data_IF_323652777051
#
_entry.id   IF_323652777051
#
_cell.length_a   1.000
_cell.length_b   1.000
_cell.length_c   1.000
_cell.angle_alpha   90.00
_cell.angle_beta   90.00
_cell.angle_gamma   90.00
#
_symmetry.space_group_name_H-M   'P 1'
#
loop_
_entity.id
_entity.type
_entity.pdbx_description
1 polymer ?
#
# COMPACT_ATOMS: atom_id res chain seq x y z
N UNK A 1 5.28 20.80 19.46
CA UNK A 1 4.29 19.31 19.41
C UNK A 1 4.45 18.53 18.53
N UNK A 2 5.39 18.00 18.06
CA UNK A 2 5.57 16.75 17.34
C UNK A 2 4.44 16.06 16.70
N UNK A 3 3.92 16.36 15.68
CA UNK A 3 2.93 16.20 14.83
C UNK A 3 3.45 15.32 13.17
N UNK A 4 3.01 14.06 13.78
CA UNK A 4 3.28 12.86 12.64
C UNK A 4 2.33 12.81 11.49
N UNK A 5 3.21 12.60 10.07
CA UNK A 5 2.28 12.53 8.87
C UNK A 5 1.75 11.15 8.97
N UNK A 6 0.49 10.97 8.80
CA UNK A 6 0.43 9.48 8.35
C UNK A 6 -0.56 9.70 6.76
N UNK A 7 -0.68 8.70 6.07
CA UNK A 7 -1.09 8.20 4.89
C UNK A 7 -2.30 6.85 4.84
N UNK A 8 -3.75 7.84 4.43
CA UNK A 8 -4.46 7.03 4.77
C UNK A 8 -4.96 6.71 2.78
N UNK A 9 -4.87 5.39 2.82
CA UNK A 9 -5.19 4.49 1.74
C UNK A 9 -6.85 3.90 2.30
N UNK A 10 -7.51 4.54 1.69
CA UNK A 10 -9.21 4.17 1.71
C UNK A 10 -9.65 2.57 1.07
N UNK A 11 -8.92 1.94 1.24
CA UNK A 11 -9.37 0.22 0.59
C UNK A 11 -8.22 -0.82 0.68
N UNK A 12 -8.59 -2.35 0.60
CA UNK A 12 -7.89 -3.24 1.07
C UNK A 12 -6.69 -3.33 0.67
N UNK A 13 -5.27 -2.87 0.95
CA UNK A 13 -4.15 -2.45 0.49
C UNK A 13 -2.99 -3.26 1.22
N UNK A 14 -2.40 -4.16 0.29
CA UNK A 14 -0.45 -4.38 -0.24
C UNK A 14 0.10 -2.64 0.39
N UNK A 15 1.24 -2.75 0.33
CA UNK A 15 1.42 -1.66 0.90
C UNK A 15 2.15 -0.66 0.48
N UNK A 16 2.70 0.38 0.93
CA UNK A 16 3.05 1.80 0.22
C UNK A 16 4.56 1.89 0.26
N UNK A 17 5.39 2.25 -0.76
CA UNK A 17 6.70 3.02 -0.91
C UNK A 17 6.42 4.29 -0.92
N UNK A 18 7.01 5.76 -0.44
CA UNK A 18 6.80 6.86 -1.24
C UNK A 18 8.74 7.53 -0.83
N UNK A 19 8.57 8.68 -1.48
CA UNK A 19 9.30 9.10 -2.12
C UNK A 19 9.81 10.36 -2.52
N UNK A 20 10.64 11.52 -1.51
CA UNK A 20 10.90 12.89 -1.44
C UNK A 20 12.07 13.51 -2.66
N UNK A 21 11.69 14.40 -3.08
CA UNK A 21 12.51 15.13 -4.17
C UNK A 21 14.08 15.98 -3.71
N UNK A 22 14.94 15.44 -5.03
CA UNK A 22 16.15 15.93 -4.73
C UNK A 22 16.96 15.67 -3.78
N UNK A 23 16.89 14.20 -3.18
CA UNK A 23 17.93 13.14 -3.09
C UNK A 23 17.64 12.31 -4.04
N UNK A 24 18.57 11.30 -4.67
CA UNK A 24 17.71 9.71 -5.06
C UNK A 24 16.70 8.72 -4.46
N UNK A 25 15.50 9.47 -5.01
CA UNK A 25 14.57 8.83 -4.75
C UNK A 25 14.59 7.27 -3.99
N UNK A 26 14.56 6.92 -2.55
CA UNK A 26 14.91 6.09 -1.62
C UNK A 26 13.55 4.97 -1.61
N UNK A 27 13.49 4.35 -1.57
CA UNK A 27 12.60 3.13 -0.98
C UNK A 27 12.50 4.11 0.96
N UNK A 28 11.18 4.71 1.01
CA UNK A 28 10.84 4.59 2.30
C UNK A 28 10.88 3.47 3.11
N UNK A 29 12.19 3.02 4.02
CA UNK A 29 11.69 1.64 4.89
C UNK A 29 11.28 1.72 6.34
N UNK A 30 10.88 0.57 6.82
CA UNK A 30 10.26 1.18 8.11
C UNK A 30 8.82 1.57 8.28
N UNK A 31 7.98 1.55 7.46
CA UNK A 31 6.71 1.63 7.04
C UNK A 31 6.09 1.26 7.91
N UNK A 32 4.77 1.32 8.92
CA UNK A 32 4.23 0.40 9.58
C UNK A 32 2.89 0.77 8.79
N UNK A 33 1.69 0.08 8.91
CA UNK A 33 0.25 -0.10 8.43
C UNK A 33 -0.53 -0.29 10.08
N UNK A 34 -1.59 -0.17 9.68
CA UNK A 34 -3.07 -0.19 10.28
C UNK A 34 -4.59 -0.06 9.22
N UNK A 35 -5.04 -0.65 9.99
CA UNK A 35 -6.55 -0.59 9.00
C UNK A 35 -7.64 -0.83 9.98
N UNK A 36 -8.89 0.21 9.57
CA UNK A 36 -10.25 -0.41 10.27
C UNK A 36 -11.22 -1.67 9.31
N UNK A 37 -10.57 -1.99 8.58
CA UNK A 37 -10.70 -3.26 8.19
C UNK A 37 -10.74 -5.28 7.98
N UNK A 38 -9.99 -4.89 9.99
CA UNK A 38 -9.92 -6.26 10.08
C UNK A 38 -8.33 -7.04 9.23
N UNK A 39 -8.65 -8.25 9.49
CA UNK A 39 -8.01 -9.29 8.71
C UNK A 39 -9.17 -10.52 8.65
N UNK A 40 -9.37 -10.96 7.38
CA UNK A 40 -10.14 -11.90 6.73
C UNK A 40 -10.17 -13.13 8.03
N UNK A 41 -9.06 -13.79 7.70
CA UNK A 41 -8.03 -14.72 8.29
C UNK A 41 -7.26 -15.04 8.82
N UNK A 42 -6.46 -14.35 10.06
CA UNK A 42 -5.17 -13.91 10.35
C UNK A 42 -4.44 -15.07 10.42
N UNK A 43 -4.45 -16.45 10.03
CA UNK A 43 -3.95 -17.81 9.93
C UNK A 43 -3.24 -17.64 8.65
N UNK A 44 -3.78 -17.23 7.46
CA UNK A 44 -3.81 -16.75 6.04
C UNK A 44 -3.48 -15.79 5.86
N UNK A 45 -3.68 -14.63 5.95
CA UNK A 45 -3.44 -12.81 5.95
C UNK A 45 -2.68 -12.32 7.06
N UNK A 46 -2.01 -11.39 6.41
CA UNK A 46 -1.00 -10.79 7.61
C UNK A 46 -0.68 -9.11 6.81
N UNK A 47 -1.79 -7.97 7.37
CA UNK A 47 -1.36 -6.99 7.49
C UNK A 47 0.02 -6.34 6.85
N UNK A 48 0.95 -7.08 8.25
CA UNK A 48 2.20 -6.31 7.67
C UNK A 48 2.68 -6.93 6.30
N UNK A 49 2.08 -7.62 6.00
CA UNK A 49 2.92 -8.23 4.52
C UNK A 49 2.87 -7.42 3.17
N UNK A 50 1.98 -6.28 3.68
CA UNK A 50 1.64 -5.25 3.29
C UNK A 50 3.13 -4.20 2.88
N UNK A 51 3.73 -4.18 3.85
CA UNK A 51 4.77 -3.39 4.01
C UNK A 51 6.32 -4.10 4.42
N UNK A 52 6.42 -5.37 4.62
CA UNK A 52 7.43 -6.03 5.30
C UNK A 52 8.00 -6.79 3.96
N UNK A 53 7.49 -6.62 2.63
CA UNK A 53 8.46 -7.57 1.30
C UNK A 53 8.21 -8.85 1.33
N UNK A 54 7.30 -9.45 2.00
CA UNK A 54 7.14 -10.75 2.16
C UNK A 54 6.85 -11.28 0.91
N UNK A 55 7.10 -12.34 -0.25
CA UNK A 55 6.54 -12.50 -1.56
C UNK A 55 7.30 -11.47 -2.38
N UNK A 56 8.15 -10.26 -2.37
CA UNK A 56 9.15 -10.32 -3.50
C UNK A 56 10.12 -10.29 -3.63
N UNK A 57 11.17 -10.78 -4.52
CA UNK A 57 12.47 -11.13 -4.53
C UNK A 57 13.50 -10.51 -3.47
N UNK A 58 13.89 -11.75 -3.02
CA UNK A 58 14.73 -11.57 -1.68
C UNK A 58 13.80 -11.59 -0.35
N UNK A 59 12.68 -11.52 -0.10
CA UNK A 59 11.80 -11.10 0.46
C UNK A 59 12.07 -9.77 1.19
N UNK A 60 12.14 -8.94 0.39
CA UNK A 60 12.67 -7.56 0.81
C UNK A 60 11.61 -6.41 0.28
N UNK A 61 11.86 -5.35 0.75
CA UNK A 61 10.27 -4.01 0.63
C UNK A 61 11.03 -3.74 -1.06
N UNK A 62 10.07 -3.11 -1.85
CA UNK A 62 10.62 -2.51 -3.23
C UNK A 62 9.78 -2.17 -4.18
N UNK A 63 9.67 -1.50 -4.96
CA UNK A 63 8.71 -0.81 -5.85
C UNK A 63 8.38 -1.42 -6.94
N UNK A 64 9.54 -2.35 -7.37
CA UNK A 64 9.80 -3.04 -8.37
C UNK A 64 9.24 -4.72 -8.49
N UNK A 65 9.57 -5.70 -9.32
CA UNK A 65 9.73 -6.99 -8.70
C UNK A 65 8.12 -8.30 -8.97
N UNK A 66 8.33 -8.72 -9.59
CA UNK A 66 6.96 -10.02 -9.44
C UNK A 66 6.91 -10.38 -8.33
N UNK A 67 5.97 -10.30 -7.53
CA UNK A 67 5.25 -10.82 -6.30
C UNK A 67 5.02 -12.09 -6.43
N UNK A 68 5.17 -12.83 -5.84
CA UNK A 68 4.87 -14.38 -5.98
C UNK A 68 3.56 -14.32 -5.62
N UNK A 69 3.47 -15.89 -6.22
CA UNK A 69 2.02 -16.43 -5.73
C UNK A 69 1.43 -16.88 -4.07
N UNK A 70 0.36 -16.55 -3.80
CA UNK A 70 0.07 -16.61 -2.21
C UNK A 70 0.32 -17.79 -1.70
N UNK A 71 0.79 -17.46 -0.66
CA UNK A 71 1.22 -18.23 0.60
C UNK A 71 0.55 -18.27 2.12
N UNK A 72 0.01 -19.22 2.73
CA UNK A 72 -0.53 -18.66 4.22
C UNK A 72 1.27 -18.64 5.05
N UNK A 73 1.73 -19.36 4.51
CA UNK A 73 3.25 -19.90 5.78
C UNK A 73 4.56 -19.42 5.10
N UNK A 74 4.90 -18.16 5.45
CA UNK A 74 4.36 -17.07 5.79
C UNK A 74 3.38 -16.41 5.16
N UNK A 75 2.70 -16.01 5.30
CA UNK A 75 1.47 -15.23 4.85
C UNK A 75 2.22 -13.85 4.04
N UNK A 76 2.02 -13.80 3.01
CA UNK A 76 2.71 -12.88 2.34
C UNK A 76 1.47 -11.83 0.89
N UNK A 77 0.34 -12.32 1.61
CA UNK A 77 -0.74 -10.92 1.59
C UNK A 77 -1.55 -10.61 2.28
N UNK A 78 -2.41 -9.29 2.28
CA UNK A 78 -3.60 -9.50 3.19
C UNK A 78 -4.86 -9.08 2.64
N UNK A 79 -5.93 -9.73 3.41
CA UNK A 79 -7.37 -9.53 2.77
C UNK A 79 -8.47 -9.08 4.07
N UNK A 80 -8.96 -7.97 3.82
CA UNK A 80 -9.80 -7.49 4.64
C UNK A 80 -11.20 -8.11 5.06
N UNK A 81 -11.83 -8.03 6.13
CA UNK A 81 -13.14 -8.52 6.77
C UNK A 81 -14.35 -7.82 6.51
N UNK A 82 -13.89 -6.71 5.79
CA UNK A 82 -15.06 -5.75 5.06
C UNK A 82 -14.65 -5.19 3.63
N UNK A 83 -15.84 -4.92 2.85
CA UNK A 83 -15.82 -4.89 1.82
C UNK A 83 -14.92 -3.02 1.55
N UNK A 84 -15.47 -1.91 2.61
CA UNK A 84 -15.18 -0.92 2.10
C UNK A 84 -13.99 -0.37 3.39
N UNK A 85 -13.37 0.95 3.54
CA UNK A 85 -12.85 1.08 5.10
C UNK A 85 -11.63 1.72 4.40
N UNK A 86 -10.17 2.13 5.73
CA UNK A 86 -9.10 2.73 5.82
C UNK A 86 -8.05 1.84 5.45
N UNK A 87 -6.81 1.81 5.36
CA UNK A 87 -5.37 1.44 5.42
C UNK A 87 -4.46 2.58 5.64
N UNK A 88 -4.22 3.11 7.24
CA UNK A 88 -3.13 3.71 7.24
C UNK A 88 -1.77 3.57 6.79
N UNK A 89 -1.20 3.94 6.34
CA UNK A 89 1.00 3.58 6.72
C UNK A 89 1.28 4.95 6.54
N UNK A 90 2.06 4.69 8.18
CA UNK A 90 2.85 5.81 8.97
C UNK A 90 4.56 5.42 8.25
N UNK A 91 4.81 6.68 7.54
CA UNK A 91 6.33 6.30 6.86
C UNK A 91 7.16 6.62 8.04
N UNK A 92 6.88 7.45 9.11
CA UNK A 92 7.56 7.54 10.74
C UNK A 92 8.07 8.67 10.41
N UNK A 93 7.85 9.01 9.24
CA UNK A 93 8.14 11.21 8.85
C UNK A 93 8.00 11.47 8.25
N UNK A 94 8.30 13.16 7.71
CA UNK A 94 7.43 13.84 6.10
C UNK A 94 8.26 13.30 5.77
N UNK A 95 7.78 13.07 4.24
CA UNK A 95 8.28 13.45 3.21
C UNK A 95 7.42 14.16 1.62
N UNK A 96 8.09 14.35 0.46
CA UNK A 96 7.36 14.75 -0.22
C UNK A 96 7.54 13.75 -0.76
N UNK A 97 6.02 13.01 -1.45
CA UNK A 97 6.19 12.05 -1.97
C UNK A 97 5.56 11.68 -3.81
N UNK A 98 6.63 11.07 -4.70
CA UNK A 98 7.44 10.71 -6.22
C UNK A 98 5.66 10.18 -6.67
N UNK A 99 5.54 9.21 -5.26
CA UNK A 99 4.46 8.06 -6.04
C UNK A 99 5.23 6.48 -5.25
N UNK A 100 4.22 5.31 -5.94
CA UNK A 100 4.02 4.01 -4.69
C UNK A 100 3.92 3.31 -5.85
N UNK A 101 3.69 2.26 -5.64
CA UNK A 101 3.35 1.26 -6.49
C UNK A 101 2.78 0.09 -5.44
N UNK A 102 1.82 -0.70 -5.79
CA UNK A 102 1.03 -1.43 -5.60
C UNK A 102 0.73 -3.32 -6.32
N UNK A 103 0.41 -4.14 -5.50
CA UNK A 103 0.45 -5.20 -5.97
C UNK A 103 -0.85 -5.81 -5.36
N UNK A 104 -2.09 -5.61 -6.74
CA UNK A 104 -3.62 -5.88 -5.80
C UNK A 104 -3.30 -7.74 -6.42
N UNK A 105 -3.77 -8.09 -5.15
CA UNK A 105 -4.21 -10.04 -5.87
C UNK A 105 -5.49 -9.91 -5.90
N UNK A 106 -5.71 -10.27 -7.26
CA UNK A 106 -7.25 -10.06 -7.92
C UNK A 106 -7.09 -11.99 -8.61
N UNK A 107 -6.90 -13.14 -7.44
CA UNK A 107 -7.50 -14.29 -7.78
C UNK A 107 -9.21 -14.39 -7.61
N UNK A 108 -9.50 -14.83 -8.16
CA UNK A 108 -11.08 -15.44 -8.31
C UNK A 108 -12.51 -14.07 -8.00
N UNK A 109 -11.98 -12.99 -8.84
CA UNK A 109 -13.07 -12.06 -8.96
C UNK A 109 -13.88 -11.32 -7.60
N UNK A 110 -13.25 -11.99 -6.21
CA UNK A 110 -13.87 -11.57 -4.98
C UNK A 110 -12.84 -10.77 -3.85
N UNK A 111 -11.49 -10.66 -4.24
CA UNK A 111 -10.54 -10.36 -3.27
C UNK A 111 -9.97 -9.40 -4.52
N UNK A 112 -9.57 -8.28 -3.66
CA UNK A 112 -8.54 -7.48 -4.47
C UNK A 112 -9.35 -6.22 -4.10
N UNK A 113 -8.04 -4.90 -4.19
CA UNK A 113 -9.17 -3.39 -4.31
C UNK A 113 -9.52 -2.98 -6.31
N UNK A 114 -10.35 -2.66 -6.15
CA UNK A 114 -10.97 -2.31 -7.19
C UNK A 114 -10.96 -0.01 -7.23
N UNK A 115 -12.20 0.09 -6.23
CA UNK A 115 -12.21 1.26 -5.86
C UNK A 115 -11.11 2.04 -4.76
N UNK A 116 -10.21 3.36 -4.93
CA UNK A 116 -9.68 3.94 -3.76
C UNK A 116 -9.74 5.55 -3.63
N UNK A 117 -9.68 5.93 -2.54
CA UNK A 117 -8.86 7.29 -2.91
C UNK A 117 -7.73 7.21 -1.81
N UNK A 118 -6.70 8.30 -2.68
CA UNK A 118 -5.70 8.33 -2.02
C UNK A 118 -5.39 9.31 -1.39
N UNK A 119 -5.02 9.94 -0.06
CA UNK A 119 -4.71 10.80 0.85
C UNK A 119 -3.85 11.11 1.52
N UNK A 120 -3.11 12.39 2.06
CA UNK A 120 -2.16 12.17 2.69
C UNK A 120 -2.45 12.95 4.33
N UNK A 121 -1.77 13.10 5.16
CA UNK A 121 -1.62 13.79 5.78
C UNK A 121 -0.45 14.29 6.93
N UNK A 122 0.09 15.45 7.89
CA UNK A 122 0.96 15.35 8.36
C UNK A 122 0.65 15.35 9.61
N UNK A 123 -0.63 15.61 10.63
CA UNK A 123 -1.00 15.11 11.56
C UNK A 123 -1.59 14.00 12.18
N UNK A 124 -1.91 12.73 11.30
CA UNK A 124 -2.63 11.43 11.60
C UNK A 124 -3.89 12.18 11.71
N UNK A 125 -4.84 13.02 11.34
CA UNK A 125 -6.07 13.54 12.18
C UNK A 125 -7.09 14.17 10.70
N UNK A 126 -6.46 15.07 10.08
CA UNK A 126 -6.94 15.45 8.99
C UNK A 126 -5.99 14.93 7.67
N UNK A 127 -7.21 14.25 6.72
CA UNK A 127 -6.97 13.72 5.41
C UNK A 127 -7.13 14.72 3.97
N UNK A 128 -6.14 15.33 2.94
CA UNK A 128 -6.55 15.49 2.25
C UNK A 128 -6.43 14.61 1.06
N UNK A 129 -7.00 14.62 -0.18
CA UNK A 129 -6.94 13.72 -1.32
C UNK A 129 -5.77 14.25 -1.77
N UNK A 130 -4.90 13.38 -2.66
CA UNK A 130 -3.94 13.86 -3.43
C UNK A 130 -4.20 13.93 -4.71
N UNK A 131 -4.48 15.19 -5.33
CA UNK A 131 -4.95 15.25 -7.03
C UNK A 131 -4.08 14.71 -7.55
N UNK A 132 -4.68 14.03 -8.68
CA UNK A 132 -4.00 13.14 -9.82
C UNK A 132 -3.83 11.68 -9.37
N UNK A 133 -3.86 11.48 -8.21
CA UNK A 133 -3.82 10.16 -7.78
C UNK A 133 -4.76 9.25 -8.37
N UNK A 134 -4.37 8.08 -8.66
CA UNK A 134 -5.55 6.76 -8.92
C UNK A 134 -7.05 6.83 -8.18
N UNK A 135 -7.62 6.31 -8.89
CA UNK A 135 -9.57 6.29 -8.34
C UNK A 135 -9.51 4.60 -8.79
N UNK A 136 -8.62 4.11 -8.97
CA UNK A 136 -9.28 2.76 -9.62
C UNK A 136 -7.95 2.45 -9.54
N UNK A 137 -7.42 1.08 -8.96
CA UNK A 137 -6.66 -0.07 -9.22
C UNK A 137 -7.17 -1.03 -10.26
N UNK A 138 -6.60 -1.64 -11.36
CA UNK A 138 -6.62 -2.12 -12.22
C UNK A 138 -7.49 -3.79 -11.59
N UNK A 139 -8.47 -4.20 -11.66
CA UNK A 139 -8.56 -5.60 -11.79
C UNK A 139 -7.86 -6.68 -12.93
N UNK A 140 -7.41 -7.59 -12.81
CA UNK A 140 -6.79 -8.37 -13.38
C UNK A 140 -7.05 -9.80 -13.71
N UNK A 141 -7.87 -10.24 -14.64
CA UNK A 141 -8.68 -11.58 -14.58
C UNK A 141 -7.60 -13.19 -14.22
N UNK A 142 -6.36 -13.07 -13.68
CA UNK A 142 -5.86 -14.55 -13.93
C UNK A 142 -5.10 -13.90 -13.11
N UNK A 143 -4.08 -13.64 -12.10
CA UNK A 143 -3.01 -13.21 -11.56
C UNK A 143 -2.30 -13.82 -10.13
N UNK A 144 -1.44 -15.03 -10.54
CA UNK A 144 -0.40 -15.07 -9.51
C UNK A 144 0.33 -15.79 -10.68
N UNK A 145 2.20 -15.76 -10.81
CA UNK A 145 2.74 -13.67 -9.61
C UNK A 145 2.03 -12.38 -10.73
N UNK A 146 2.57 -11.97 -9.83
CA UNK A 146 1.55 -10.51 -10.14
C UNK A 146 2.90 -9.49 -10.45
N UNK A 147 2.62 -8.35 -11.24
CA UNK A 147 3.44 -7.20 -11.30
C UNK A 147 3.10 -6.15 -10.56
N UNK A 148 3.71 -4.64 -9.96
CA UNK A 148 3.30 -3.65 -9.56
C UNK A 148 2.06 -2.95 -10.66
N UNK A 149 1.08 -2.14 -10.02
CA UNK A 149 1.28 -1.13 -10.46
C UNK A 149 1.47 -0.15 -9.94
N UNK A 150 2.38 0.72 -11.03
CA UNK A 150 3.18 1.55 -10.37
C UNK A 150 2.51 3.45 -11.09
N UNK A 151 2.32 4.34 -9.95
CA UNK A 151 1.85 5.24 -9.63
C UNK A 151 2.80 6.58 -9.29
N UNK A 152 2.65 7.54 -10.16
CA UNK A 152 3.62 8.53 -9.94
C UNK A 152 2.05 9.78 -9.05
N UNK A 153 2.88 10.54 -8.15
CA UNK A 153 2.25 11.78 -7.44
C UNK A 153 2.31 13.06 -8.31
N UNK A 154 1.78 13.55 -8.99
CA UNK A 154 2.46 15.71 -9.05
C UNK A 154 2.82 15.70 -7.36
N UNK A 155 3.83 16.22 -7.26
CA UNK A 155 4.63 16.38 -6.83
C UNK A 155 3.93 17.92 -5.69
N UNK A 156 2.86 17.69 -4.88
CA UNK A 156 2.84 18.66 -4.11
C UNK A 156 3.53 19.62 -2.98
N UNK A 157 4.10 20.79 -3.66
CA UNK A 157 4.96 21.47 -1.95
C UNK A 157 3.87 21.30 -1.12
N UNK A 158 4.21 20.29 0.19
CA UNK A 158 3.89 20.23 1.64
C UNK A 158 3.93 21.20 2.20
#
# INVERSE_FOLDING_TARGET
MNVKPSLIITAISLGIGVFAPQAKAALITGVTVSTDMGNFDPSQFDLDATVNGVGLPGNTPALTGIHAAFTSTPPNIWAGNQATGNITFDLNDTYDLAGFSFWNYNNASTIGIQGVTVQSSTDGINFTTIPGAPTVFQPTDNPEPEVPEQFSLLLLQL
#
